data_IF_414501836683
#
_entry.id   IF_414501836683
#
_cell.length_a   1.000
_cell.length_b   1.000
_cell.length_c   1.000
_cell.angle_alpha   90.00
_cell.angle_beta   90.00
_cell.angle_gamma   90.00
#
_symmetry.space_group_name_H-M   'P 1'
#
loop_
_entity.id
_entity.type
_entity.pdbx_description
1 polymer ?
#
# COMPACT_ATOMS: atom_id res chain seq x y z
N UNK A 1 -2.76 -10.77 0.20
CA UNK A 1 -3.69 -11.49 -0.55
C UNK A 1 -3.37 -13.19 -0.05
N UNK A 2 -1.84 -13.67 -0.37
CA UNK A 2 -1.67 -15.09 0.06
C UNK A 2 -1.83 -15.99 0.94
N UNK A 3 -1.69 -15.26 2.49
CA UNK A 3 -2.46 -15.79 3.67
C UNK A 3 -3.84 -15.99 3.39
N UNK A 4 -4.53 -14.85 3.23
CA UNK A 4 -5.83 -15.01 2.95
C UNK A 4 -6.32 -16.40 2.10
N UNK A 5 -5.87 -16.39 0.90
CA UNK A 5 -6.57 -17.47 -0.16
C UNK A 5 -5.99 -18.91 0.82
N UNK A 6 -4.88 -18.70 1.19
CA UNK A 6 -4.07 -20.29 1.35
C UNK A 6 -4.11 -20.52 3.03
N UNK A 7 -3.90 -19.66 3.87
CA UNK A 7 -4.37 -20.02 4.96
C UNK A 7 -5.75 -19.82 6.31
N UNK A 8 -6.57 -18.94 5.73
CA UNK A 8 -7.53 -18.73 6.19
C UNK A 8 -8.85 -19.65 6.16
N UNK A 9 -8.64 -20.24 4.94
CA UNK A 9 -9.63 -21.46 4.91
C UNK A 9 -9.32 -22.82 5.67
N UNK A 10 -8.05 -22.76 5.52
CA UNK A 10 -8.19 -23.87 6.51
C UNK A 10 -9.00 -23.79 8.23
N UNK A 11 -9.02 -22.38 8.28
CA UNK A 11 -9.87 -22.08 9.57
C UNK A 11 -11.35 -21.56 9.68
N UNK A 12 -11.90 -22.12 8.28
CA UNK A 12 -13.21 -22.31 8.12
C UNK A 12 -13.12 -20.65 7.86
N UNK A 13 -12.34 -19.97 7.42
CA UNK A 13 -12.71 -18.45 6.98
C UNK A 13 -12.97 -18.78 5.43
N UNK A 14 -13.99 -18.36 4.90
CA UNK A 14 -14.74 -17.99 3.38
C UNK A 14 -14.23 -16.43 3.28
N UNK A 15 -13.63 -16.06 2.01
CA UNK A 15 -13.66 -14.92 1.68
C UNK A 15 -14.04 -14.61 -0.04
N UNK A 16 -14.23 -13.50 0.27
CA UNK A 16 -14.50 -12.68 -1.33
C UNK A 16 -13.59 -11.47 -1.76
N UNK A 17 -13.16 -12.32 -2.65
CA UNK A 17 -11.73 -10.77 -3.62
C UNK A 17 -12.87 -10.13 -4.45
N UNK A 18 -12.24 -8.93 -4.57
CA UNK A 18 -12.64 -7.63 -5.38
C UNK A 18 -12.00 -7.61 -6.35
N UNK A 19 -12.22 -7.54 -7.49
CA UNK A 19 -11.69 -7.38 -8.76
C UNK A 19 -11.61 -5.46 -9.04
N UNK A 20 -12.52 -4.65 -8.35
CA UNK A 20 -12.53 -3.65 -8.16
C UNK A 20 -12.99 -2.85 -6.66
N UNK A 21 -12.40 -1.13 -6.81
CA UNK A 21 -12.76 -0.82 -5.73
C UNK A 21 -14.75 0.29 -5.53
N UNK A 22 -15.28 -0.30 -6.53
CA UNK A 22 -16.70 -0.01 -6.53
C UNK A 22 -17.34 -0.38 -5.59
N UNK A 23 -18.08 0.25 -4.97
CA UNK A 23 -18.91 0.38 -3.87
C UNK A 23 -20.10 -0.69 -4.24
N UNK A 24 -20.56 -1.02 -5.52
CA UNK A 24 -21.51 -1.77 -5.98
C UNK A 24 -21.04 -3.08 -5.68
N UNK A 25 -19.30 -3.33 -6.24
CA UNK A 25 -18.74 -4.26 -5.97
C UNK A 25 -18.60 -5.12 -4.75
N UNK A 26 -18.72 -3.69 -3.86
CA UNK A 26 -18.64 -4.51 -1.85
C UNK A 26 -20.10 -4.71 -1.51
N UNK A 27 -21.18 -4.28 -2.18
CA UNK A 27 -22.62 -4.33 -1.76
C UNK A 27 -22.99 -5.51 -2.56
N UNK A 28 -22.67 -5.84 -3.56
CA UNK A 28 -22.87 -7.59 -4.23
C UNK A 28 -22.30 -8.69 -3.38
N UNK A 29 -20.57 -8.12 -2.92
CA UNK A 29 -20.26 -9.15 -2.60
C UNK A 29 -20.61 -9.48 -0.46
N UNK A 30 -21.40 -8.39 -0.18
CA UNK A 30 -21.58 -8.71 1.49
C UNK A 30 -22.26 -9.97 1.27
N UNK A 31 -22.09 -10.84 2.21
CA UNK A 31 -23.20 -12.27 2.67
C UNK A 31 -23.91 -11.95 3.80
N UNK A 32 -24.69 -12.43 4.62
CA UNK A 32 -24.97 -13.18 5.90
C UNK A 32 -23.74 -13.06 7.10
N UNK A 33 -23.38 -13.84 6.19
CA UNK A 33 -21.98 -14.56 6.73
C UNK A 33 -20.94 -13.60 6.80
N UNK A 34 -20.56 -12.22 5.93
CA UNK A 34 -19.68 -11.66 6.25
C UNK A 34 -19.66 -10.84 7.47
N UNK A 35 -17.94 -10.55 8.21
CA UNK A 35 -17.66 -10.17 9.43
C UNK A 35 -16.90 -8.92 8.96
N UNK A 36 -15.82 -8.68 8.26
CA UNK A 36 -14.97 -8.02 7.94
C UNK A 36 -14.60 -7.27 6.42
N UNK A 37 -14.62 -6.30 6.31
CA UNK A 37 -14.17 -5.83 5.14
C UNK A 37 -13.00 -5.29 5.71
N UNK A 38 -11.76 -5.83 4.58
CA UNK A 38 -10.73 -5.45 4.47
C UNK A 38 -10.31 -5.18 3.12
N UNK A 39 -9.75 -3.72 3.54
CA UNK A 39 -9.12 -2.96 1.89
C UNK A 39 -7.97 -2.25 2.00
N UNK A 40 -7.03 -1.67 1.12
CA UNK A 40 -5.77 -1.66 0.90
C UNK A 40 -5.90 -0.29 0.40
N UNK A 41 -5.47 1.13 0.75
CA UNK A 41 -5.33 2.48 0.12
C UNK A 41 -4.39 3.38 0.39
N UNK A 42 -3.62 3.41 -0.36
CA UNK A 42 -3.60 3.21 -1.97
C UNK A 42 -2.88 1.85 -1.95
N UNK A 43 -3.52 1.19 -3.03
CA UNK A 43 -3.23 -0.04 -3.50
C UNK A 43 -2.20 -0.47 -4.19
N UNK A 44 -1.72 -1.97 -3.91
CA UNK A 44 -0.44 -2.63 -4.45
C UNK A 44 -0.82 -3.19 -5.84
N UNK A 45 -0.35 -3.39 -7.15
CA UNK A 45 0.58 -1.80 -7.42
C UNK A 45 0.13 -0.34 -8.10
N UNK A 46 -1.02 -0.90 -8.44
CA UNK A 46 -1.33 0.38 -9.28
C UNK A 46 -1.76 1.82 -8.33
N UNK A 47 -1.87 1.82 -6.78
CA UNK A 47 -2.12 3.13 -6.41
C UNK A 47 -3.80 3.60 -6.58
N UNK A 48 -4.19 2.88 -6.80
CA UNK A 48 -6.07 2.72 -6.96
C UNK A 48 -6.20 3.04 -5.25
N UNK A 49 -7.34 4.33 -5.13
CA UNK A 49 -7.41 4.95 -3.91
C UNK A 49 -9.07 4.84 -3.33
N UNK A 50 -9.43 3.96 -2.59
CA UNK A 50 -10.46 3.99 -1.84
C UNK A 50 -10.93 5.32 -1.03
N UNK A 51 -12.62 5.44 -1.20
CA UNK A 51 -13.19 6.33 -0.71
C UNK A 51 -13.56 5.84 0.99
N UNK A 52 -12.34 6.08 1.93
CA UNK A 52 -12.36 5.63 3.37
C UNK A 52 -13.11 5.88 4.16
N UNK A 53 -13.99 7.62 3.97
CA UNK A 53 -15.26 8.10 4.93
C UNK A 53 -16.55 7.21 4.34
N UNK A 54 -16.87 6.69 2.80
CA UNK A 54 -17.98 6.29 2.37
C UNK A 54 -17.77 4.48 2.62
N UNK A 55 -16.45 4.06 2.48
CA UNK A 55 -16.56 2.75 3.66
C UNK A 55 -16.67 2.55 5.01
N UNK A 56 -16.43 3.85 5.79
CA UNK A 56 -16.33 3.09 6.74
C UNK A 56 -18.35 3.47 7.24
N UNK A 57 -18.92 4.72 6.94
CA UNK A 57 -20.14 4.46 6.41
C UNK A 57 -20.92 2.80 6.55
N UNK A 58 -20.29 2.16 4.99
CA UNK A 58 -20.88 1.15 4.73
C UNK A 58 -20.51 0.14 5.45
N UNK A 59 -19.97 -0.16 6.48
CA UNK A 59 -19.70 -1.04 7.27
C UNK A 59 -19.99 -0.70 8.81
N UNK A 60 -20.43 0.44 9.17
CA UNK A 60 -21.07 0.55 10.21
C UNK A 60 -22.61 0.69 9.99
N UNK A 61 -23.03 0.87 8.59
CA UNK A 61 -24.60 0.92 8.87
C UNK A 61 -24.94 -0.88 8.32
N UNK A 62 -23.93 -1.80 8.60
CA UNK A 62 -24.25 -3.41 8.59
C UNK A 62 -23.23 -3.94 9.27
N UNK A 63 -22.74 -3.64 10.07
CA UNK A 63 -22.18 -4.43 11.79
C UNK A 63 -21.00 -5.26 11.21
N UNK A 64 -20.16 -4.45 10.16
CA UNK A 64 -19.41 -5.06 9.69
C UNK A 64 -18.10 -4.49 10.05
N UNK A 65 -16.95 -4.84 10.53
CA UNK A 65 -15.87 -4.60 10.81
C UNK A 65 -15.17 -4.09 9.63
N UNK A 66 -14.50 -2.90 9.80
CA UNK A 66 -13.61 -1.94 8.54
C UNK A 66 -12.56 -2.14 9.05
N UNK A 67 -11.37 -2.59 8.45
CA UNK A 67 -9.89 -3.02 8.46
C UNK A 67 -9.07 -2.13 6.84
N UNK A 68 -8.18 -1.42 7.67
CA UNK A 68 -7.30 -0.88 6.20
C UNK A 68 -5.84 -0.86 6.76
N UNK A 69 -5.63 -1.47 5.26
CA UNK A 69 -3.96 -1.43 5.47
C UNK A 69 -3.54 -0.15 4.74
N UNK A 70 -2.77 0.90 5.66
CA UNK A 70 -2.62 2.29 5.37
C UNK A 70 -0.90 2.28 4.98
N UNK A 71 -0.37 1.53 4.91
CA UNK A 71 1.02 1.31 4.80
C UNK A 71 1.52 1.86 3.71
N UNK A 72 0.92 1.89 2.24
CA UNK A 72 1.32 2.47 1.06
C UNK A 72 1.23 4.05 1.80
N UNK A 73 0.13 4.96 1.95
CA UNK A 73 -0.18 5.59 2.89
C UNK A 73 1.04 6.68 3.72
N UNK A 74 0.86 5.46 5.09
CA UNK A 74 1.64 5.94 5.82
C UNK A 74 0.65 6.60 7.08
N UNK A 75 1.11 6.58 8.24
CA UNK A 75 0.47 7.00 9.38
C UNK A 75 0.35 9.26 9.13
N UNK A 76 1.78 9.62 7.91
CA UNK A 76 1.96 10.98 7.72
C UNK A 76 0.60 11.75 7.19
N UNK A 77 0.68 10.71 6.27
CA UNK A 77 -0.19 11.35 4.74
C UNK A 77 -1.71 10.77 5.41
N UNK A 78 -1.90 9.63 5.80
CA UNK A 78 -3.38 9.26 5.83
C UNK A 78 -3.76 8.47 7.15
N UNK A 79 -5.00 8.90 8.10
CA UNK A 79 -5.42 8.75 9.13
C UNK A 79 -7.08 7.91 8.67
N UNK A 80 -7.06 6.85 8.68
CA UNK A 80 -8.43 5.90 8.71
C UNK A 80 -8.88 6.29 9.49
N UNK A 81 -8.36 6.02 10.80
CA UNK A 81 -9.39 6.11 12.35
C UNK A 81 -9.78 7.68 12.57
N UNK A 82 -9.77 8.58 11.82
CA UNK A 82 -10.56 9.89 11.27
C UNK A 82 -11.43 9.91 10.82
N UNK A 83 -11.70 8.64 10.09
CA UNK A 83 -13.20 8.30 9.17
C UNK A 83 -14.22 7.72 9.37
N UNK A 84 -13.67 7.04 10.98
CA UNK A 84 -14.82 5.83 11.18
C UNK A 84 -14.28 4.27 11.14
N UNK A 85 -13.03 4.03 10.67
CA UNK A 85 -12.17 2.95 9.91
C UNK A 85 -11.77 1.88 11.73
N UNK A 86 -12.33 1.23 11.73
CA UNK A 86 -12.44 0.22 13.45
C UNK A 86 -10.59 -0.07 13.61
N UNK A 87 -10.15 -0.65 12.54
CA UNK A 87 -8.75 -1.55 12.77
C UNK A 87 -7.92 -0.88 11.19
N UNK A 88 -6.64 0.12 11.37
CA UNK A 88 -5.92 0.13 10.76
C UNK A 88 -4.37 -0.77 10.83
N UNK A 89 -4.01 -1.01 9.56
CA UNK A 89 -2.73 -1.94 9.64
C UNK A 89 -1.87 -1.55 9.06
N UNK A 90 -0.86 -1.70 9.32
CA UNK A 90 0.96 -0.91 9.05
C UNK A 90 1.82 -1.90 8.84
N UNK A 91 3.07 -2.20 7.56
CA UNK A 91 3.81 -3.19 7.71
C UNK A 91 4.52 -1.90 8.33
N UNK A 92 5.27 -2.02 9.71
CA UNK A 92 5.72 -1.39 10.09
C UNK A 92 7.61 -1.65 9.18
N UNK A 93 7.49 -2.33 8.72
CA UNK A 93 8.87 -3.12 7.75
C UNK A 93 8.83 -1.84 6.31
N UNK A 94 7.88 -0.89 6.45
CA UNK A 94 7.87 0.00 5.07
C UNK A 94 8.17 1.23 5.55
N UNK A 95 7.54 2.50 5.29
CA UNK A 95 7.79 3.77 5.77
C UNK A 95 8.20 3.78 7.53
N UNK A 96 7.29 3.32 8.26
CA UNK A 96 7.45 3.19 9.88
C UNK A 96 8.81 2.70 9.61
N UNK A 97 9.37 1.61 10.05
CA UNK A 97 11.05 1.37 9.78
C UNK A 97 11.77 1.91 8.86
N UNK A 98 11.75 2.45 7.32
CA UNK A 98 12.12 3.52 6.81
C UNK A 98 13.67 3.06 6.39
N UNK A 99 14.17 1.73 7.13
CA UNK A 99 15.53 1.57 6.78
C UNK A 99 16.12 0.38 6.28
N UNK A 100 14.83 0.09 6.03
CA UNK A 100 15.29 -1.93 5.21
C UNK A 100 15.55 -2.75 5.94
N UNK A 101 15.59 -2.27 7.37
CA UNK A 101 16.43 -3.48 8.63
C UNK A 101 15.36 -4.21 9.42
N UNK A 102 14.16 -3.62 9.56
CA UNK A 102 13.15 -3.72 10.35
C UNK A 102 12.39 -5.02 9.61
N UNK A 103 11.70 -6.04 10.52
CA UNK A 103 10.15 -6.68 9.82
C UNK A 103 9.56 -6.43 11.20
N UNK A 104 8.82 -5.66 11.18
CA UNK A 104 7.03 -5.61 11.46
C UNK A 104 6.07 -5.24 11.11
N UNK A 105 4.77 -5.31 11.98
CA UNK A 105 3.27 -4.54 12.05
C UNK A 105 3.03 -3.92 12.91
N UNK A 106 2.17 -2.82 12.64
CA UNK A 106 1.54 -2.46 13.77
C UNK A 106 -0.15 -2.87 13.48
N UNK A 107 -1.07 -2.44 14.38
CA UNK A 107 -2.70 -2.62 14.65
C UNK A 107 -2.88 -1.56 15.17
N UNK A 108 -3.40 -0.72 14.93
CA UNK A 108 -4.30 0.52 15.43
C UNK A 108 -5.60 0.82 15.64
N UNK A 109 -6.72 0.72 16.78
CA UNK A 109 -7.84 0.55 16.83
C UNK A 109 -8.36 1.14 18.40
N UNK A 110 -9.75 0.54 18.56
CA UNK A 110 -10.27 0.73 20.23
C UNK A 110 -9.76 -0.89 20.63
N UNK A 111 -9.58 -0.22 21.83
CA UNK A 111 -9.02 -0.90 22.80
C UNK A 111 -9.72 -2.62 23.05
N UNK A 112 -11.16 -2.56 22.79
CA UNK A 112 -11.75 -3.83 22.94
C UNK A 112 -11.18 -4.60 21.47
N UNK A 113 -10.69 -4.34 20.46
CA UNK A 113 -10.52 -5.41 19.35
C UNK A 113 -8.75 -5.51 19.91
N UNK A 114 -7.86 -4.37 20.03
CA UNK A 114 -6.51 -4.73 20.06
C UNK A 114 -6.32 -5.51 21.09
N UNK A 115 -7.39 -5.63 22.06
CA UNK A 115 -7.33 -6.96 23.40
C UNK A 115 -7.44 -8.19 22.51
N UNK A 116 -8.07 -8.31 22.03
CA UNK A 116 -8.23 -9.94 21.04
C UNK A 116 -7.31 -9.97 19.75
N UNK A 117 -6.59 -8.81 19.49
CA UNK A 117 -5.69 -9.16 18.66
C UNK A 117 -4.33 -9.29 19.17
N UNK A 118 -3.97 -8.99 20.55
CA UNK A 118 -2.97 -8.86 21.49
C UNK A 118 -3.11 -10.17 22.04
N UNK A 119 -4.15 -10.80 22.36
CA UNK A 119 -4.06 -12.28 22.44
C UNK A 119 -3.57 -13.24 22.01
N UNK A 120 -4.22 -13.05 20.58
CA UNK A 120 -4.19 -14.06 19.22
C UNK A 120 -2.90 -13.87 18.88
N UNK A 121 -2.06 -12.47 18.88
CA UNK A 121 -0.53 -12.46 18.98
C UNK A 121 0.37 -12.84 19.64
N UNK A 122 0.16 -13.27 21.11
CA UNK A 122 0.90 -13.78 22.32
C UNK A 122 0.83 -15.44 21.87
N UNK A 123 -0.16 -15.43 21.73
CA UNK A 123 -0.97 -17.18 21.73
C UNK A 123 0.13 -17.93 20.63
N UNK A 124 -0.23 -17.05 19.13
CA UNK A 124 0.73 -17.51 17.91
C UNK A 124 2.11 -17.04 18.04
N UNK A 125 2.70 -16.18 18.78
CA UNK A 125 4.06 -15.83 18.81
C UNK A 125 4.54 -14.70 17.69
N UNK A 126 3.65 -14.22 17.33
CA UNK A 126 3.09 -12.67 16.73
C UNK A 126 3.96 -11.15 17.21
N UNK A 127 5.09 -11.66 18.57
CA UNK A 127 5.48 -10.66 19.59
C UNK A 127 7.00 -10.60 18.74
N UNK A 128 6.93 -9.08 18.67
CA UNK A 128 8.54 -8.35 18.43
C UNK A 128 9.35 -8.57 19.27
N UNK A 129 10.81 -8.57 19.05
CA UNK A 129 11.42 -8.67 20.24
C UNK A 129 12.07 -7.35 20.68
N UNK A 130 13.03 -6.91 21.60
CA UNK A 130 13.10 -5.75 22.49
C UNK A 130 13.70 -4.83 21.18
N UNK A 131 14.97 -5.40 20.87
CA UNK A 131 15.56 -4.86 20.10
C UNK A 131 14.81 -3.98 18.75
N UNK A 132 13.97 -4.92 17.76
CA UNK A 132 13.05 -4.62 17.07
C UNK A 132 12.29 -3.78 17.48
N UNK A 133 11.79 -3.49 18.74
CA UNK A 133 11.24 -2.54 19.58
C UNK A 133 11.85 -1.13 19.30
N UNK A 134 12.92 -1.36 19.66
CA UNK A 134 13.87 0.24 19.76
C UNK A 134 13.96 0.76 18.68
N UNK A 135 14.75 0.19 17.51
CA UNK A 135 14.75 0.13 16.27
C UNK A 135 13.22 1.00 15.74
N UNK A 136 12.52 0.26 16.22
CA UNK A 136 10.95 1.07 15.41
C UNK A 136 11.00 2.36 16.01
N UNK A 137 10.98 2.44 17.55
CA UNK A 137 10.85 3.86 18.43
C UNK A 137 12.06 5.08 17.61
N UNK A 138 13.05 4.13 17.68
CA UNK A 138 14.39 5.39 16.99
C UNK A 138 13.64 6.27 15.72
N UNK A 139 13.27 4.95 14.81
CA UNK A 139 12.59 5.25 13.12
C UNK A 139 11.95 6.40 13.45
N UNK A 140 10.30 5.88 14.61
CA UNK A 140 9.14 7.10 14.51
C UNK A 140 9.63 8.45 14.61
N UNK A 141 10.91 8.59 15.20
CA UNK A 141 11.33 10.38 15.50
C UNK A 141 11.79 11.17 14.07
N UNK A 142 11.87 10.30 13.34
CA UNK A 142 12.28 10.68 11.69
C UNK A 142 11.44 10.60 10.93
N UNK A 143 10.61 9.89 11.19
CA UNK A 143 8.83 9.51 9.91
C UNK A 143 8.52 10.16 9.24
N UNK A 144 8.08 11.35 10.43
CA UNK A 144 7.25 12.98 9.67
C UNK A 144 8.00 13.71 8.51
N UNK A 145 9.91 13.40 9.01
CA UNK A 145 10.62 13.94 7.83
C UNK A 145 10.74 13.91 6.94
N UNK A 146 11.09 12.39 6.81
CA UNK A 146 11.53 11.34 5.89
C UNK A 146 10.44 11.20 4.82
N UNK A 147 9.12 10.80 5.45
CA UNK A 147 7.56 10.71 4.80
C UNK A 147 7.48 11.91 3.71
N UNK A 148 7.41 13.01 4.29
CA UNK A 148 7.32 14.63 3.71
C UNK A 148 8.18 14.65 2.49
N UNK A 149 9.85 14.37 2.73
CA UNK A 149 10.78 14.74 1.58
C UNK A 149 10.15 13.26 0.60
N UNK A 150 10.14 12.36 0.77
CA UNK A 150 9.47 11.37 -0.37
C UNK A 150 8.21 11.69 -0.71
N UNK A 151 7.25 12.24 0.00
CA UNK A 151 6.05 12.92 -0.54
C UNK A 151 6.35 13.68 -2.04
N UNK A 152 7.52 15.18 -1.73
CA UNK A 152 8.13 16.04 -2.32
C UNK A 152 8.73 15.53 -3.62
N UNK A 153 9.87 14.72 -3.51
CA UNK A 153 10.26 13.85 -4.49
C UNK A 153 9.32 12.71 -5.35
N UNK A 154 8.41 12.07 -4.82
CA UNK A 154 7.82 11.54 -5.69
C UNK A 154 6.47 12.27 -6.30
N UNK A 155 6.38 13.51 -5.87
CA UNK A 155 5.35 14.25 -6.67
C UNK A 155 6.50 15.08 -8.15
N UNK A 156 7.69 15.28 -7.69
CA UNK A 156 8.53 16.24 -8.66
C UNK A 156 8.77 14.55 -10.03
N UNK A 157 9.40 13.58 -9.09
CA UNK A 157 9.37 12.38 -10.25
C UNK A 157 8.47 11.89 -11.10
N UNK A 158 7.37 12.09 -10.50
CA UNK A 158 5.51 11.66 -11.30
C UNK A 158 5.46 12.58 -12.14
N UNK A 159 5.73 13.42 -11.88
CA UNK A 159 5.30 15.15 -12.97
C UNK A 159 6.47 14.86 -13.95
N UNK A 160 7.83 14.53 -13.92
CA UNK A 160 8.42 14.24 -14.77
C UNK A 160 8.42 13.26 -15.94
N UNK A 161 7.91 11.95 -15.34
CA UNK A 161 7.31 10.59 -15.94
C UNK A 161 6.01 11.12 -16.69
N UNK A 162 5.60 11.94 -16.24
CA UNK A 162 3.95 12.02 -17.07
C UNK A 162 4.55 12.43 -18.12
N UNK A 163 4.94 13.39 -18.52
CA UNK A 163 5.50 14.04 -19.88
C UNK A 163 6.80 13.60 -20.32
N UNK A 164 7.09 12.24 -20.02
CA UNK A 164 8.24 11.52 -20.48
C UNK A 164 7.82 10.77 -21.47
N UNK A 165 8.42 10.93 -23.05
CA UNK A 165 8.05 10.49 -24.26
C UNK A 165 8.03 8.85 -23.93
N UNK A 166 9.03 8.33 -23.75
CA UNK A 166 9.44 7.02 -23.22
C UNK A 166 8.00 6.26 -21.64
N UNK A 167 7.50 6.97 -21.38
CA UNK A 167 6.18 6.38 -20.45
C UNK A 167 4.78 6.72 -21.17
N UNK A 168 3.91 5.34 -20.90
CA UNK A 168 2.89 5.31 -21.33
C UNK A 168 1.81 5.98 -20.26
N UNK A 169 2.08 5.41 -19.25
CA UNK A 169 1.03 6.23 -17.86
C UNK A 169 1.87 6.06 -16.62
N UNK A 170 1.43 6.75 -16.09
CA UNK A 170 1.87 6.98 -14.48
C UNK A 170 0.42 7.20 -14.11
N UNK A 171 0.89 6.50 -12.48
CA UNK A 171 -0.14 6.39 -11.76
C UNK A 171 0.41 6.80 -9.94
N UNK A 172 0.29 7.84 -9.67
CA UNK A 172 0.43 8.72 -8.50
C UNK A 172 -1.07 9.32 -8.35
N UNK A 173 -1.47 9.30 -6.95
CA UNK A 173 -2.44 9.73 -6.46
C UNK A 173 -2.58 11.72 -6.08
N UNK A 174 -1.25 12.02 -6.07
CA UNK A 174 -0.69 13.71 -6.89
C UNK A 174 -0.89 14.26 -7.78
N UNK A 175 -1.09 12.92 -8.79
CA UNK A 175 -1.20 13.83 -10.07
C UNK A 175 -2.56 14.23 -10.67
N UNK A 176 -3.55 15.14 -11.10
CA UNK A 176 -4.63 15.80 -11.16
C UNK A 176 -5.33 14.64 -12.44
N UNK A 177 -4.08 13.93 -13.16
CA UNK A 177 -4.63 12.73 -14.40
C UNK A 177 -5.37 11.39 -13.29
N UNK A 178 -4.06 11.15 -12.37
CA UNK A 178 -4.78 10.51 -11.40
C UNK A 178 -6.75 9.96 -11.21
N UNK A 179 -6.89 8.75 -11.39
CA UNK A 179 -8.48 8.03 -11.59
C UNK A 179 -9.31 9.50 -10.27
N UNK A 180 -8.39 8.44 -8.93
CA UNK A 180 -9.22 8.67 -7.98
C UNK A 180 -8.50 9.85 -7.18
N UNK A 181 -7.95 10.82 -7.64
CA UNK A 181 -6.83 12.39 -7.15
C UNK A 181 -7.82 13.26 -6.62
N UNK A 182 -9.49 13.31 -7.01
CA UNK A 182 -9.88 13.81 -6.24
C UNK A 182 -10.46 13.33 -4.64
N UNK A 183 -10.31 11.77 -4.27
CA UNK A 183 -10.81 11.30 -3.21
C UNK A 183 -9.59 11.41 -2.47
N UNK A 184 -8.41 10.92 -3.11
CA UNK A 184 -7.19 11.22 -2.35
C UNK A 184 -6.98 12.87 -2.01
N UNK A 185 -7.36 13.66 -2.36
CA UNK A 185 -6.96 15.23 -2.08
C UNK A 185 -7.90 15.62 -0.97
N UNK A 186 -9.34 14.80 -0.84
CA UNK A 186 -10.12 15.01 0.46
C UNK A 186 -9.57 14.25 1.53
N UNK A 187 -8.84 13.26 1.50
CA UNK A 187 -8.75 12.66 2.76
C UNK A 187 -7.14 12.04 2.92
N UNK A 188 -6.15 12.93 2.32
CA UNK A 188 -4.66 12.50 2.09
C UNK A 188 -4.21 13.81 2.29
N UNK A 189 -3.30 13.76 3.49
CA UNK A 189 -2.13 15.50 3.67
C UNK A 189 -1.14 15.07 2.74
N UNK A 190 -0.91 14.50 1.99
CA UNK A 190 0.35 13.78 0.98
C UNK A 190 -0.04 12.56 0.61
N UNK A 191 0.63 11.98 -0.94
CA UNK A 191 0.41 11.43 -1.70
C UNK A 191 1.17 10.36 -1.21
N UNK A 192 2.21 9.73 -0.33
CA UNK A 192 3.20 8.86 -0.55
C UNK A 192 4.62 9.45 -1.42
N UNK A 193 5.12 8.30 -0.87
CA UNK A 193 6.94 7.90 -2.19
C UNK A 193 6.55 6.94 -3.16
N UNK A 194 5.26 6.66 -3.20
CA UNK A 194 5.07 5.35 -4.19
C UNK A 194 4.88 5.70 -5.36
N UNK A 195 4.95 5.40 -6.31
CA UNK A 195 4.78 5.30 -7.92
C UNK A 195 4.49 4.11 -8.66
N UNK A 196 3.78 4.08 -9.61
CA UNK A 196 3.90 3.46 -10.48
C UNK A 196 3.90 3.53 -11.96
N UNK A 197 4.04 2.85 -13.14
CA UNK A 197 4.20 3.78 -14.49
C UNK A 197 4.39 2.52 -15.40
N UNK A 198 3.95 3.01 -16.30
CA UNK A 198 4.47 1.72 -17.80
C UNK A 198 5.21 2.36 -18.84
N UNK A 199 6.30 1.61 -19.05
CA UNK A 199 6.93 2.19 -20.49
C UNK A 199 6.43 1.90 -21.58
N UNK A 200 6.25 2.68 -22.58
CA UNK A 200 6.94 2.33 -23.60
C UNK A 200 7.44 1.31 -24.51
N UNK A 201 7.44 0.38 -25.57
CA UNK A 201 8.03 -0.14 -26.01
C UNK A 201 9.59 -0.48 -25.79
N UNK A 202 9.88 -0.38 -24.33
CA UNK A 202 11.21 -0.79 -23.92
C UNK A 202 11.08 -2.27 -22.79
N UNK A 203 11.70 -2.95 -23.32
CA UNK A 203 11.70 -4.29 -22.31
C UNK A 203 12.12 -3.26 -20.40
N UNK A 204 11.66 -3.67 -19.58
CA UNK A 204 11.54 -3.61 -18.09
C UNK A 204 12.85 -4.08 -17.53
N UNK A 205 13.40 -5.11 -18.12
CA UNK A 205 14.87 -5.71 -17.20
C UNK A 205 15.62 -4.88 -17.88
N UNK A 206 16.10 -4.78 -19.18
CA UNK A 206 17.09 -3.85 -19.86
C UNK A 206 16.92 -2.02 -19.20
N UNK A 207 15.22 -1.73 -19.14
CA UNK A 207 16.00 -0.22 -18.72
C UNK A 207 15.91 -0.51 -17.08
N UNK A 208 15.64 -1.70 -16.06
CA UNK A 208 16.35 -1.53 -14.74
C UNK A 208 18.18 -1.31 -14.92
N UNK A 209 18.41 -2.39 -15.76
CA UNK A 209 20.16 -2.41 -15.70
C UNK A 209 20.79 -1.25 -16.22
N UNK A 210 19.97 -0.19 -16.70
CA UNK A 210 21.00 1.02 -17.51
C UNK A 210 20.70 1.88 -15.64
N UNK A 211 20.00 1.63 -14.94
CA UNK A 211 19.64 2.92 -13.91
C UNK A 211 21.22 2.39 -12.85
N UNK A 212 21.80 4.03 -12.40
CA UNK A 212 22.89 3.89 -11.52
C UNK A 212 22.39 4.00 -10.16
N UNK A 213 21.78 4.98 -9.80
CA UNK A 213 21.43 5.15 -8.45
C UNK A 213 20.23 3.96 -8.03
N UNK A 214 18.68 3.93 -8.61
CA UNK A 214 17.74 3.33 -8.62
C UNK A 214 18.48 2.12 -8.75
N UNK A 215 18.39 1.18 -7.30
CA UNK A 215 18.54 -0.48 -7.52
C UNK A 215 17.00 -1.35 -7.64
N UNK A 216 17.83 -2.17 -8.11
CA UNK A 216 15.97 -3.35 -8.11
C UNK A 216 15.96 -3.72 -6.97
N UNK A 217 15.02 -3.61 -6.29
CA UNK A 217 14.67 -4.13 -5.23
C UNK A 217 12.94 -4.54 -5.04
N UNK A 218 12.62 -5.12 -4.04
CA UNK A 218 11.72 -5.92 -3.73
C UNK A 218 10.63 -5.07 -2.74
N UNK A 219 11.27 -4.55 -1.88
CA UNK A 219 10.69 -3.77 -0.60
C UNK A 219 9.96 -2.23 -1.29
N UNK A 220 10.05 -1.16 -0.10
CA UNK A 220 9.40 -0.01 -0.12
C UNK A 220 9.38 0.83 0.76
N UNK A 221 9.41 1.98 0.94
CA UNK A 221 9.32 2.89 1.74
C UNK A 221 10.76 3.25 2.79
N UNK A 222 11.92 2.92 2.24
CA UNK A 222 12.95 2.94 2.68
C UNK A 222 13.39 4.57 2.33
N UNK A 223 14.11 4.87 2.92
CA UNK A 223 15.20 6.20 2.83
C UNK A 223 15.77 6.01 1.03
N UNK A 224 16.17 5.10 0.63
CA UNK A 224 16.48 4.83 -0.58
C UNK A 224 15.63 4.63 -1.66
N UNK A 225 15.88 5.23 -2.47
CA UNK A 225 14.91 4.80 -4.09
C UNK A 225 15.10 3.60 -4.87
N UNK A 226 14.02 2.67 -4.74
CA UNK A 226 14.50 1.67 -5.15
C UNK A 226 13.14 1.49 -6.52
N UNK A 227 13.44 0.10 -7.14
CA UNK A 227 12.21 0.44 -8.38
C UNK A 227 11.90 -1.42 -8.56
N UNK A 228 10.84 -1.85 -9.22
CA UNK A 228 10.82 -3.16 -8.82
C UNK A 228 9.42 -3.42 -10.17
N UNK A 229 9.58 -4.50 -10.92
CA UNK A 229 8.66 -4.81 -11.72
C UNK A 229 7.85 -5.70 -11.46
N UNK A 230 6.51 -5.61 -10.70
CA UNK A 230 5.75 -6.06 -9.68
C UNK A 230 5.31 -7.77 -10.77
N UNK A 231 5.53 -7.77 -12.01
CA UNK A 231 5.41 -9.46 -12.58
C UNK A 231 6.13 -10.30 -12.67
N UNK A 232 7.35 -9.60 -12.17
CA UNK A 232 8.45 -10.33 -11.76
C UNK A 232 9.17 -10.83 -9.94
N UNK A 233 7.41 -9.77 -9.42
CA UNK A 233 8.21 -9.79 -7.21
C UNK A 233 7.07 -10.29 -7.27
N UNK A 234 6.04 -9.30 -6.91
CA UNK A 234 5.15 -9.43 -5.59
C UNK A 234 3.55 -10.19 -6.45
N UNK A 235 3.49 -9.74 -8.00
CA UNK A 235 2.43 -10.85 -8.79
C UNK A 235 3.17 -11.37 -9.87
N UNK A 236 3.97 -12.45 -9.57
CA UNK A 236 5.02 -13.21 -10.24
C UNK A 236 3.68 -14.75 -10.08
N UNK A 237 3.24 -14.70 -9.43
CA UNK A 237 2.41 -15.72 -9.23
C UNK A 237 1.18 -16.31 -9.34
N UNK A 238 0.69 -14.66 -10.12
CA UNK A 238 -0.89 -14.75 -10.64
C UNK A 238 -0.47 -14.96 -12.71
N UNK A 239 -1.80 -15.68 -13.16
CA UNK A 239 -1.48 -16.16 -14.23
C UNK A 239 -1.61 -14.68 -15.18
N UNK A 240 -1.39 -14.39 -16.61
CA UNK A 240 -1.02 -13.82 -17.46
C UNK A 240 -2.68 -12.60 -17.46
N UNK A 241 -3.67 -13.75 -17.74
CA UNK A 241 -4.95 -13.58 -17.39
C UNK A 241 -5.05 -12.82 -16.25
N UNK A 242 -4.93 -13.16 -14.74
CA UNK A 242 -5.65 -12.44 -13.86
C UNK A 242 -4.72 -10.92 -13.59
N UNK A 243 -3.83 -11.61 -13.92
CA UNK A 243 -3.04 -9.43 -14.14
C UNK A 243 -3.41 -8.64 -14.59
N UNK A 244 -3.90 -9.09 -16.13
CA UNK A 244 -4.67 -8.21 -17.17
C UNK A 244 -6.33 -7.54 -16.69
N UNK A 245 -6.97 -8.79 -15.60
CA UNK A 245 -7.87 -8.83 -15.32
C UNK A 245 -7.89 -7.30 -13.64
N UNK A 246 -6.48 -7.45 -13.37
CA UNK A 246 -6.10 -6.59 -12.29
C UNK A 246 -5.49 -5.46 -12.82
N UNK A 247 -5.46 -5.13 -14.12
CA UNK A 247 -5.22 -3.79 -14.90
C UNK A 247 -3.53 -3.96 -15.00
N UNK A 248 -2.83 -4.77 -14.27
CA UNK A 248 -1.59 -5.26 -14.15
C UNK A 248 -0.60 -5.57 -15.75
N UNK A 249 -0.42 -4.63 -16.46
CA UNK A 249 0.86 -4.78 -17.29
C UNK A 249 1.84 -5.66 -16.95
N UNK A 250 2.40 -6.06 -18.13
CA UNK A 250 3.97 -6.63 -18.32
C UNK A 250 5.11 -5.34 -18.43
N UNK A 251 4.25 -4.40 -18.89
CA UNK A 251 5.79 -3.35 -19.13
C UNK A 251 5.35 -2.12 -17.45
N UNK A 252 5.43 -2.76 -16.56
CA UNK A 252 4.36 -2.12 -15.49
C UNK A 252 5.30 -2.02 -14.92
N UNK A 253 6.23 -0.66 -14.87
CA UNK A 253 7.14 -0.52 -13.23
C UNK A 253 7.14 0.09 -11.66
N UNK A 254 7.15 -0.23 -10.74
CA UNK A 254 6.92 0.22 -9.40
C UNK A 254 8.33 0.54 -8.90
N UNK A 255 8.25 2.18 -8.84
CA UNK A 255 9.08 2.99 -7.93
C UNK A 255 8.46 2.88 -6.51
N UNK A 256 9.28 2.73 -5.35
CA UNK A 256 9.70 3.43 -3.98
C UNK A 256 10.71 4.51 -3.82
N UNK A 257 10.36 5.53 -3.93
CA UNK A 257 10.87 7.03 -3.66
C UNK A 257 11.59 7.47 -2.58
N UNK A 258 12.59 7.74 -2.67
CA UNK A 258 13.66 7.68 -1.32
C UNK A 258 13.62 9.36 -0.73
N UNK A 259 15.21 9.52 0.23
CA UNK A 259 15.10 10.87 0.08
C UNK A 259 16.14 11.92 -0.37
N UNK A 260 17.06 11.06 -1.45
CA UNK A 260 17.66 11.47 -2.32
C UNK A 260 17.56 12.88 -2.95
N UNK A 261 18.54 13.73 -3.67
CA UNK A 261 17.96 14.67 -4.27
C UNK A 261 17.34 14.40 -5.75
N UNK A 262 15.82 15.09 -6.22
CA UNK A 262 15.23 14.51 -6.93
C UNK A 262 15.48 14.47 -8.61
N UNK A 263 16.75 15.48 -8.54
CA UNK A 263 17.06 15.61 -9.67
C UNK A 263 18.22 14.87 -10.55
N UNK A 264 18.76 14.15 -9.26
CA UNK A 264 20.03 12.72 -9.45
C UNK A 264 18.94 11.54 -10.23
#
# INVERSE_FOLDING_TARGET
TNFVIQELEKFGIEYTMLDNNSMGSFEEAVKKTTKIVYMESPSNPLLSIIDIKRMADFCYGRDLLSVVDNTFASAVNQNPKDYGIDLVIHSATKYIGGHSDICAGFVLGDQKHLDQVRQTALNFGGSLNPFMCHLLERSLKTLFVRVEKQNQNALQVSSFLETHDSVDRVNYPGLPTHVEHVIAEKQMRGYGGMISFELKDQDIIDFQKKLKLIQPAISLGGVETIISAPVLTSHKKLSKEQRKKEGIKDNLLRLSVGIEHADD
#
